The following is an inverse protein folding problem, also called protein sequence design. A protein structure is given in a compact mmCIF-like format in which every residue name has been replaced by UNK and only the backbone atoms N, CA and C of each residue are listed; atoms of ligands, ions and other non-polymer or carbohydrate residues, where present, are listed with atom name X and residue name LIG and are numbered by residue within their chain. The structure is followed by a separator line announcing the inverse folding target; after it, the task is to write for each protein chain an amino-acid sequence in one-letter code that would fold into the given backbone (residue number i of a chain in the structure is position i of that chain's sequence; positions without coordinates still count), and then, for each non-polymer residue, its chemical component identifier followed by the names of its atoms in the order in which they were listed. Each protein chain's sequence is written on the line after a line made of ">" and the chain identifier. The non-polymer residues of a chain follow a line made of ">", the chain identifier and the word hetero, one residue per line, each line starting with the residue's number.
data_IF_032461378504
#
_entry.id   IF_032461378504
#
_cell.length_a   1.000
_cell.length_b   1.000
_cell.length_c   1.000
_cell.angle_alpha   90.00
_cell.angle_beta   90.00
_cell.angle_gamma   90.00
#
_symmetry.space_group_name_H-M   'P 1'
#
loop_
_entity.id
_entity.type
_entity.pdbx_description
1 polymer ?
#
# COMPACT_ATOMS: atom_id res chain seq x y z
N UNK A 1 22.77 -76.99 -28.00
CA UNK A 1 22.46 -76.46 -26.24
C UNK A 1 22.45 -74.76 -26.41
N UNK A 2 23.04 -74.21 -27.78
CA UNK A 2 23.31 -73.02 -27.75
C UNK A 2 22.39 -71.94 -28.24
N UNK A 3 21.05 -72.44 -28.47
CA UNK A 3 20.54 -71.50 -28.74
C UNK A 3 19.29 -70.90 -28.06
N UNK A 4 19.00 -71.21 -26.40
CA UNK A 4 18.63 -71.27 -25.43
C UNK A 4 19.05 -70.47 -24.27
N UNK A 5 20.41 -70.11 -24.61
CA UNK A 5 21.23 -69.26 -23.77
C UNK A 5 21.48 -67.61 -24.41
N UNK A 6 21.50 -67.68 -25.98
CA UNK A 6 21.17 -66.47 -26.67
C UNK A 6 19.90 -66.10 -26.28
N UNK A 7 18.67 -66.61 -26.74
CA UNK A 7 17.73 -65.76 -26.32
C UNK A 7 17.52 -65.53 -24.94
N UNK A 8 18.02 -66.18 -23.89
CA UNK A 8 17.85 -65.61 -22.51
C UNK A 8 18.75 -64.89 -22.46
N UNK A 9 20.14 -64.43 -23.03
CA UNK A 9 20.63 -62.84 -22.90
C UNK A 9 20.17 -62.14 -23.80
N UNK A 10 19.45 -62.36 -24.79
CA UNK A 10 18.67 -61.08 -25.57
C UNK A 10 17.49 -60.78 -24.90
N UNK A 11 16.88 -61.34 -23.54
CA UNK A 11 16.10 -61.25 -23.00
C UNK A 11 16.32 -60.22 -22.14
N UNK A 12 17.25 -60.66 -21.32
CA UNK A 12 18.18 -59.84 -20.06
C UNK A 12 18.58 -58.66 -20.63
N UNK A 13 18.94 -58.52 -21.95
CA UNK A 13 19.12 -56.93 -22.74
C UNK A 13 17.88 -56.36 -22.77
N UNK A 14 17.10 -56.97 -23.41
CA UNK A 14 15.77 -56.45 -23.15
C UNK A 14 15.30 -55.51 -21.80
N UNK A 15 14.98 -56.66 -20.90
CA UNK A 15 14.06 -56.47 -20.05
C UNK A 15 15.25 -55.18 -18.99
N UNK A 16 16.53 -55.42 -19.34
CA UNK A 16 17.45 -54.39 -18.59
C UNK A 16 17.42 -52.71 -18.99
N UNK A 17 16.97 -53.10 -19.97
CA UNK A 17 16.88 -51.42 -21.16
C UNK A 17 15.26 -50.92 -20.54
N UNK A 18 14.45 -51.88 -20.39
CA UNK A 18 13.03 -51.18 -20.29
C UNK A 18 13.40 -50.65 -19.23
N UNK A 19 13.88 -51.37 -17.99
CA UNK A 19 13.76 -51.21 -16.08
C UNK A 19 14.98 -49.38 -16.03
N UNK A 20 16.24 -49.32 -17.35
CA UNK A 20 16.54 -48.06 -17.34
C UNK A 20 16.09 -46.95 -17.80
N UNK A 21 15.16 -47.37 -18.89
CA UNK A 21 14.11 -46.65 -19.55
C UNK A 21 13.10 -45.77 -18.29
N UNK A 22 12.60 -46.66 -17.66
CA UNK A 22 11.64 -46.76 -16.96
C UNK A 22 12.12 -45.54 -15.85
N UNK A 23 13.03 -46.06 -15.15
CA UNK A 23 13.66 -44.91 -14.19
C UNK A 23 14.02 -43.83 -14.57
N UNK A 24 14.39 -43.52 -15.94
CA UNK A 24 15.12 -42.12 -16.12
C UNK A 24 13.72 -41.69 -16.69
N UNK A 25 12.51 -42.09 -17.26
CA UNK A 25 11.57 -41.50 -17.34
C UNK A 25 10.56 -40.83 -16.24
N UNK A 26 10.66 -42.05 -15.23
CA UNK A 26 10.21 -41.41 -13.62
C UNK A 26 11.10 -40.18 -12.58
N UNK A 27 12.66 -40.01 -13.16
CA UNK A 27 13.33 -39.33 -12.57
C UNK A 27 13.18 -38.07 -13.58
N UNK A 28 12.85 -37.86 -14.87
CA UNK A 28 12.55 -36.83 -15.64
C UNK A 28 11.51 -36.00 -14.83
N UNK A 29 10.03 -37.43 -14.72
CA UNK A 29 9.00 -36.70 -14.17
C UNK A 29 9.06 -36.06 -12.60
N UNK A 30 9.83 -36.79 -11.97
CA UNK A 30 10.35 -36.53 -10.66
C UNK A 30 10.60 -35.08 -11.03
N UNK A 31 11.51 -34.61 -11.71
CA UNK A 31 12.35 -33.25 -11.95
C UNK A 31 11.31 -32.21 -12.53
N UNK A 32 11.13 -32.35 -14.01
CA UNK A 32 10.11 -31.54 -14.09
C UNK A 32 8.67 -31.12 -13.92
N UNK A 33 8.09 -31.71 -13.00
CA UNK A 33 6.77 -31.21 -12.60
C UNK A 33 6.86 -30.33 -11.36
N UNK A 34 8.31 -30.42 -10.44
CA UNK A 34 8.04 -29.43 -9.65
C UNK A 34 8.58 -28.44 -10.10
N UNK A 35 9.30 -28.79 -10.69
CA UNK A 35 9.46 -27.15 -11.74
C UNK A 35 8.61 -26.22 -12.58
N UNK A 36 7.52 -27.13 -13.17
CA UNK A 36 6.45 -26.33 -13.66
C UNK A 36 5.31 -26.10 -12.37
N UNK A 37 5.50 -27.17 -11.73
CA UNK A 37 4.94 -26.32 -10.23
C UNK A 37 5.27 -25.38 -9.68
N UNK A 38 6.29 -25.06 -9.17
CA UNK A 38 6.77 -23.85 -9.20
C UNK A 38 6.80 -22.80 -10.20
N UNK A 39 6.65 -22.54 -11.51
CA UNK A 39 7.21 -21.80 -12.47
C UNK A 39 5.87 -21.52 -12.39
N UNK A 40 4.57 -22.09 -12.36
CA UNK A 40 3.00 -21.81 -12.00
C UNK A 40 2.69 -21.45 -11.01
N UNK A 41 3.58 -21.46 -10.09
CA UNK A 41 3.08 -20.84 -8.11
C UNK A 41 4.31 -19.30 -8.71
N UNK A 42 5.16 -19.15 -9.21
CA UNK A 42 5.89 -17.60 -9.34
C UNK A 42 4.78 -16.85 -9.95
N UNK A 43 4.58 -17.40 -11.44
CA UNK A 43 3.65 -16.49 -12.55
C UNK A 43 2.57 -16.58 -11.93
N UNK A 44 1.74 -16.87 -11.19
CA UNK A 44 0.46 -16.83 -10.37
C UNK A 44 1.01 -15.65 -9.25
N UNK A 45 1.85 -15.70 -8.68
CA UNK A 45 1.83 -14.54 -7.36
C UNK A 45 1.98 -13.09 -8.53
N UNK A 46 2.79 -12.96 -9.51
CA UNK A 46 3.51 -11.98 -9.74
C UNK A 46 2.08 -11.36 -10.49
N UNK A 47 1.26 -11.90 -10.87
CA UNK A 47 0.14 -11.53 -11.56
C UNK A 47 -0.80 -11.17 -10.24
N UNK A 48 -1.23 -11.75 -9.30
CA UNK A 48 -1.86 -11.34 -8.53
C UNK A 48 -1.51 -9.96 -7.70
N UNK A 49 -0.01 -10.11 -7.91
CA UNK A 49 0.58 -8.42 -7.30
C UNK A 49 0.49 -7.39 -7.79
N UNK A 50 0.18 -7.76 -9.09
CA UNK A 50 0.06 -6.90 -10.38
C UNK A 50 -1.73 -6.40 -10.45
N UNK A 51 -2.64 -7.01 -10.19
CA UNK A 51 -3.65 -6.56 -9.83
C UNK A 51 -3.88 -6.05 -8.78
N UNK A 52 -3.21 -6.62 -7.58
CA UNK A 52 -2.95 -6.16 -6.44
C UNK A 52 -2.86 -4.44 -6.43
N UNK A 53 -1.63 -4.48 -7.16
CA UNK A 53 -1.16 -2.77 -7.34
C UNK A 53 -2.40 -1.98 -8.60
N UNK A 54 -2.55 -2.78 -9.36
CA UNK A 54 -3.38 -2.02 -10.50
C UNK A 54 -4.72 -1.68 -9.33
N UNK A 55 -5.47 -2.48 -8.97
CA UNK A 55 -6.65 -2.50 -7.81
C UNK A 55 -6.33 -0.89 -7.21
N UNK A 56 -5.79 -1.02 -6.65
CA UNK A 56 -5.00 -0.17 -5.36
C UNK A 56 -5.35 1.52 -6.46
N UNK A 57 -4.28 1.41 -7.92
CA UNK A 57 -3.90 2.55 -7.87
C UNK A 57 -5.44 2.58 -8.44
N UNK A 58 -6.38 1.88 -8.70
CA UNK A 58 -7.65 2.48 -9.62
C UNK A 58 -8.64 3.17 -8.36
N UNK A 59 -8.67 2.85 -7.02
CA UNK A 59 -9.04 2.95 -6.05
C UNK A 59 -8.43 4.27 -5.75
N UNK A 60 -7.40 4.35 -5.71
CA UNK A 60 -6.90 6.36 -6.07
C UNK A 60 -7.36 7.27 -6.62
N UNK A 61 -6.80 6.52 -7.48
CA UNK A 61 -7.41 7.39 -8.73
C UNK A 61 -8.94 8.18 -8.96
N UNK A 62 -10.01 7.35 -8.28
CA UNK A 62 -11.03 6.91 -8.39
C UNK A 62 -11.74 7.89 -7.42
N UNK A 63 -10.91 7.86 -6.36
CA UNK A 63 -11.26 8.76 -5.20
C UNK A 63 -10.46 10.44 -5.39
N UNK A 64 -9.42 10.28 -6.14
CA UNK A 64 -8.77 11.71 -6.75
C UNK A 64 -9.59 12.72 -7.38
N UNK A 65 -10.38 11.79 -8.48
CA UNK A 65 -11.38 12.02 -9.25
C UNK A 65 -13.02 12.68 -8.46
N UNK A 66 -13.09 12.34 -7.46
CA UNK A 66 -14.38 12.50 -6.64
C UNK A 66 -13.84 13.66 -5.36
N UNK A 67 -12.74 14.08 -5.40
CA UNK A 67 -12.10 15.29 -4.97
C UNK A 67 -11.97 16.02 -5.80
N UNK A 68 -11.47 15.99 -7.30
CA UNK A 68 -12.06 17.35 -8.36
C UNK A 68 -13.47 17.19 -8.34
N UNK A 69 -14.13 16.50 -8.73
CA UNK A 69 -15.24 17.03 -8.87
C UNK A 69 -15.98 17.97 -7.70
N UNK A 70 -15.65 17.48 -6.14
CA UNK A 70 -15.96 18.39 -5.50
C UNK A 70 -15.96 19.63 -5.41
N UNK A 71 -14.43 20.11 -5.85
CA UNK A 71 -13.67 21.12 -6.06
C UNK A 71 -14.55 22.19 -7.75
N UNK A 72 -14.77 21.24 -8.53
CA UNK A 72 -15.41 21.58 -9.52
C UNK A 72 -16.96 21.95 -9.11
N UNK A 73 -17.86 21.06 -7.99
CA UNK A 73 -18.93 21.35 -7.79
C UNK A 73 -18.89 22.63 -6.67
N UNK A 74 -18.00 23.01 -5.97
CA UNK A 74 -17.47 24.36 -5.16
C UNK A 74 -17.46 25.44 -6.11
N UNK A 75 -16.68 25.32 -7.41
CA UNK A 75 -16.68 26.31 -8.36
C UNK A 75 -17.89 26.64 -9.30
N UNK A 76 -18.84 25.56 -9.11
CA UNK A 76 -19.99 26.03 -9.58
C UNK A 76 -20.80 26.76 -8.63
N UNK A 77 -20.11 27.16 -7.77
CA UNK A 77 -21.31 27.91 -6.54
C UNK A 77 -22.21 27.59 -5.83
N UNK A 78 -21.97 25.89 -6.08
CA UNK A 78 -22.53 25.00 -4.92
C UNK A 78 -22.19 25.16 -3.55
N UNK A 79 -23.41 25.41 -2.20
CA UNK A 79 -23.37 25.99 -1.20
C UNK A 79 -23.80 25.07 0.19
N UNK A 80 -23.27 24.94 0.93
CA UNK A 80 -24.02 24.03 2.13
C UNK A 80 -23.36 22.67 2.16
N UNK A 81 -24.28 21.59 2.89
CA UNK A 81 -23.70 20.05 2.78
C UNK A 81 -24.60 19.93 2.00
N UNK A 82 -23.52 18.52 1.02
CA UNK A 82 -23.25 17.77 -0.10
C UNK A 82 -22.91 16.66 0.46
N UNK A 83 -24.17 15.84 -0.06
CA UNK A 83 -23.25 14.06 0.53
C UNK A 83 -23.99 13.64 -0.61
N UNK A 84 -22.66 13.03 -1.46
CA UNK A 84 -23.10 12.21 -3.15
C UNK A 84 -22.17 10.88 -2.51
N UNK A 85 -22.84 9.99 -2.51
CA UNK A 85 -23.14 8.50 -3.14
C UNK A 85 -22.55 7.61 -4.29
N UNK A 86 -22.64 6.96 -4.41
CA UNK A 86 -21.90 5.91 -5.84
C UNK A 86 -22.16 7.06 -7.22
N UNK A 87 -21.38 8.01 -6.68
CA UNK A 87 -21.32 8.30 -8.65
C UNK A 87 -19.81 8.42 -8.77
N UNK A 88 -20.12 7.87 -10.28
CA UNK A 88 -19.52 6.74 -11.23
C UNK A 88 -18.47 7.82 -11.60
N UNK A 89 -17.10 6.85 -11.94
CA UNK A 89 -15.96 7.27 -13.20
C UNK A 89 -15.82 6.42 -13.93
N UNK A 90 -16.43 6.22 -14.92
CA UNK A 90 -16.02 4.92 -15.90
C UNK A 90 -17.58 3.96 -15.42
N UNK A 91 -16.61 3.29 -14.73
CA UNK A 91 -17.71 1.97 -13.76
C UNK A 91 -17.43 1.45 -12.37
N UNK A 92 -15.97 2.52 -11.80
CA UNK A 92 -16.06 3.17 -10.70
C UNK A 92 -16.78 3.58 -9.80
N UNK A 93 -17.14 3.64 -8.79
CA UNK A 93 -17.86 4.01 -8.02
C UNK A 93 -17.47 5.33 -6.78
N UNK A 94 -17.15 6.72 -6.61
CA UNK A 94 -16.60 7.30 -5.80
C UNK A 94 -18.04 7.66 -5.00
N UNK A 95 -17.67 8.17 -3.36
CA UNK A 95 -18.67 9.03 -2.44
C UNK A 95 -17.93 10.45 -1.97
N UNK A 96 -18.66 11.63 -2.35
CA UNK A 96 -17.69 12.79 -2.02
C UNK A 96 -19.00 13.66 -1.02
N UNK A 97 -18.17 13.65 -0.12
CA UNK A 97 -18.94 14.52 1.04
C UNK A 97 -18.39 16.26 1.22
N UNK A 98 -19.39 17.15 0.93
CA UNK A 98 -18.65 18.45 1.22
C UNK A 98 -19.35 18.84 2.70
N UNK A 99 -18.70 19.10 3.51
CA UNK A 99 -19.15 19.41 5.05
C UNK A 99 -18.77 21.55 5.16
N UNK A 100 -19.80 22.14 5.26
CA UNK A 100 -19.75 23.48 5.82
C UNK A 100 -19.02 23.65 7.15
N UNK A 101 -17.72 23.99 7.32
CA UNK A 101 -17.29 24.15 8.60
C UNK A 101 -17.55 25.53 8.99
N UNK A 102 -17.19 26.30 8.19
CA UNK A 102 -17.98 27.95 8.61
C UNK A 102 -17.40 28.75 7.86
N UNK A 103 -17.11 30.30 8.07
CA UNK A 103 -16.67 31.54 7.32
C UNK A 103 -15.39 31.62 7.84
N UNK A 104 -14.38 31.75 6.48
CA UNK A 104 -12.62 32.83 7.09
C UNK A 104 -13.27 34.16 7.23
N UNK A 105 -12.09 34.27 7.48
CA UNK A 105 -11.25 36.08 7.62
C UNK A 105 -12.00 36.78 6.56
N UNK A 106 -11.82 36.69 5.22
CA UNK A 106 -12.64 36.89 4.26
C UNK A 106 -13.77 37.19 3.73
N UNK A 107 -14.67 36.17 4.29
CA UNK A 107 -16.18 35.86 4.67
C UNK A 107 -16.01 34.59 3.26
N UNK A 108 -14.88 33.93 3.35
CA UNK A 108 -15.07 32.80 2.61
C UNK A 108 -15.72 31.92 3.28
N UNK A 109 -16.50 30.68 2.47
CA UNK A 109 -17.16 30.12 2.63
C UNK A 109 -15.95 28.73 3.03
N UNK A 110 -16.01 28.07 4.40
CA UNK A 110 -14.54 27.29 4.46
C UNK A 110 -15.66 25.63 4.59
N UNK A 111 -14.87 24.60 3.58
CA UNK A 111 -15.26 23.33 3.50
C UNK A 111 -14.71 22.12 4.07
N UNK A 112 -15.09 21.01 4.57
CA UNK A 112 -14.27 19.95 4.78
C UNK A 112 -14.51 19.30 3.28
N UNK A 113 -13.89 18.99 2.42
CA UNK A 113 -14.44 17.81 1.50
C UNK A 113 -13.79 16.39 1.79
N UNK A 114 -14.29 15.36 1.66
CA UNK A 114 -14.23 14.19 1.88
C UNK A 114 -14.52 13.55 0.48
N UNK A 115 -13.65 13.14 0.05
CA UNK A 115 -13.85 11.56 -1.02
C UNK A 115 -13.16 10.46 -1.43
N UNK A 116 -13.88 9.70 -1.21
CA UNK A 116 -13.81 8.27 -0.61
C UNK A 116 -14.12 6.97 -2.01
N UNK A 117 -13.52 6.00 -2.52
CA UNK A 117 -13.32 5.17 -3.55
C UNK A 117 -13.08 3.85 -2.70
N UNK A 118 -13.97 2.78 -2.75
CA UNK A 118 -13.76 1.40 -2.52
C UNK A 118 -13.72 0.56 -3.63
N UNK A 119 -13.15 0.03 -3.86
CA UNK A 119 -12.83 -1.13 -5.21
C UNK A 119 -12.33 -2.55 -4.27
N UNK A 120 -13.11 -3.55 -4.11
CA UNK A 120 -13.40 -4.62 -4.13
C UNK A 120 -12.81 -4.43 -2.32
N UNK A 121 -11.36 -5.11 -2.54
CA UNK A 121 -10.93 -4.94 -0.70
C UNK A 121 -9.88 -3.63 -0.46
N UNK A 122 -10.21 -2.73 -1.35
CA UNK A 122 -9.21 -1.45 -1.25
C UNK A 122 -9.80 -0.46 -0.74
N UNK A 123 -9.98 0.38 -0.22
CA UNK A 123 -10.73 1.65 0.27
C UNK A 123 -9.56 2.41 0.05
N UNK A 124 -9.89 3.88 -0.07
CA UNK A 124 -9.07 4.94 -0.20
C UNK A 124 -10.03 6.17 0.21
N UNK A 125 -9.64 6.91 0.64
CA UNK A 125 -10.05 8.33 1.56
C UNK A 125 -8.93 9.27 1.10
N UNK A 126 -9.64 10.85 0.85
CA UNK A 126 -9.16 12.06 0.02
C UNK A 126 -9.84 12.94 1.16
N UNK A 127 -9.27 13.20 2.20
CA UNK A 127 -9.95 14.58 3.09
C UNK A 127 -8.82 15.81 2.41
N UNK A 128 -9.46 17.04 2.19
CA UNK A 128 -8.65 18.55 2.18
C UNK A 128 -9.56 19.45 2.08
N UNK A 129 -9.01 20.43 2.87
CA UNK A 129 -9.46 21.68 3.13
C UNK A 129 -10.00 22.93 1.97
N UNK A 130 -11.36 23.60 1.64
CA UNK A 130 -11.43 23.98 0.70
C UNK A 130 -12.28 26.00 1.05
N UNK A 131 -12.02 26.53 1.22
CA UNK A 131 -12.20 27.89 0.95
C UNK A 131 -12.73 28.11 -0.90
N UNK A 132 -13.79 28.85 -0.35
CA UNK A 132 -14.91 29.49 -1.49
C UNK A 132 -15.10 30.72 -1.28
N UNK A 133 -15.05 31.32 -2.71
CA UNK A 133 -14.97 33.24 -2.09
C UNK A 133 -16.74 32.96 -2.72
N UNK A 134 -16.83 34.08 -2.05
CA UNK A 134 -18.18 34.68 -2.45
C UNK A 134 -18.31 35.22 -4.09
N UNK A 135 -18.59 35.61 -4.92
CA UNK A 135 -19.03 35.34 -6.14
C UNK A 135 -19.23 37.10 -6.17
N UNK A 136 -18.88 38.44 -6.95
CA UNK A 136 -19.43 38.85 -7.43
C UNK A 136 -19.96 38.26 -8.76
N UNK A 137 -21.07 38.66 -9.62
CA UNK A 137 -22.20 37.87 -9.42
C UNK A 137 -22.31 36.82 -10.79
N UNK A 138 -21.38 36.03 -11.18
CA UNK A 138 -21.54 34.89 -11.99
C UNK A 138 -20.21 34.03 -11.62
N UNK A 139 -20.51 32.25 -11.82
CA UNK A 139 -19.48 31.23 -11.72
C UNK A 139 -18.55 31.23 -12.43
N UNK A 140 -17.24 30.95 -12.73
CA UNK A 140 -16.79 29.86 -11.48
C UNK A 140 -16.39 31.13 -10.77
N UNK A 141 -16.59 30.74 -8.96
CA UNK A 141 -15.85 31.18 -8.03
C UNK A 141 -14.87 30.76 -7.83
N UNK A 142 -14.13 31.55 -6.96
CA UNK A 142 -12.18 30.99 -6.71
C UNK A 142 -12.82 30.45 -5.78
N UNK A 143 -12.41 28.89 -6.04
CA UNK A 143 -12.15 28.06 -4.50
C UNK A 143 -10.64 27.97 -4.53
N UNK A 144 -10.05 27.57 -3.55
CA UNK A 144 -8.84 27.41 -3.14
C UNK A 144 -8.56 26.58 -2.15
N UNK A 145 -8.24 25.15 -2.83
CA UNK A 145 -8.19 23.49 -1.80
C UNK A 145 -6.85 24.04 -1.56
N UNK A 146 -6.69 23.29 0.05
CA UNK A 146 -5.57 23.14 1.08
C UNK A 146 -5.23 22.24 1.88
N UNK A 147 -4.59 21.50 2.45
CA UNK A 147 -4.21 20.72 3.21
C UNK A 147 -5.37 19.47 2.62
N UNK A 148 -3.88 18.62 1.79
CA UNK A 148 -4.85 17.15 1.24
C UNK A 148 -4.32 16.56 2.49
N UNK A 149 -5.00 15.20 2.85
CA UNK A 149 -4.82 14.03 3.65
C UNK A 149 -5.55 12.87 2.94
N UNK A 150 -4.60 11.87 2.76
CA UNK A 150 -4.94 11.23 2.37
C UNK A 150 -4.50 9.53 2.92
N UNK A 151 -5.65 8.61 3.18
CA UNK A 151 -5.44 7.20 3.49
C UNK A 151 -5.93 6.25 2.80
N UNK A 152 -4.94 5.16 2.65
CA UNK A 152 -4.94 4.32 2.60
C UNK A 152 -5.54 2.73 3.48
N UNK A 153 -5.88 3.09 4.48
CA UNK A 153 -6.48 2.26 5.18
C UNK A 153 -8.14 2.53 5.79
N UNK A 154 -8.29 1.05 6.18
CA UNK A 154 -10.19 0.59 6.12
C UNK A 154 -10.45 1.50 6.80
N UNK A 155 -9.97 2.45 7.74
CA UNK A 155 -11.17 3.64 8.23
C UNK A 155 -12.09 4.18 7.29
N UNK A 156 -13.53 4.12 7.53
CA UNK A 156 -14.52 4.87 7.42
C UNK A 156 -14.55 6.01 7.69
N UNK A 157 -14.12 7.07 7.22
CA UNK A 157 -13.99 8.32 7.57
C UNK A 157 -14.89 8.90 7.41
N UNK A 158 -15.89 8.82 8.09
CA UNK A 158 -17.79 9.48 7.46
C UNK A 158 -18.17 10.50 8.87
N UNK A 159 -17.09 11.02 9.35
CA UNK A 159 -17.46 11.99 11.01
C UNK A 159 -16.16 13.29 11.11
N UNK A 160 -16.33 14.20 11.23
CA UNK A 160 -15.89 15.08 11.91
C UNK A 160 -14.97 14.51 12.79
N UNK A 161 -15.51 14.18 13.63
CA UNK A 161 -14.74 13.47 14.90
C UNK A 161 -13.27 12.44 14.38
N UNK A 162 -13.54 11.49 13.61
CA UNK A 162 -12.94 10.87 13.06
C UNK A 162 -11.52 11.78 12.35
N UNK A 163 -12.18 12.67 11.45
CA UNK A 163 -11.17 13.72 10.47
C UNK A 163 -10.38 14.19 12.27
N UNK A 164 -10.55 14.98 13.23
CA UNK A 164 -9.85 15.50 14.21
C UNK A 164 -9.15 14.95 14.93
N UNK A 165 -9.38 13.33 15.37
CA UNK A 165 -8.77 12.63 15.36
C UNK A 165 -7.26 12.25 14.75
N UNK A 166 -8.06 11.79 13.27
CA UNK A 166 -6.80 11.77 12.43
C UNK A 166 -5.38 12.88 12.30
N UNK A 167 -5.94 14.48 12.21
CA UNK A 167 -5.24 15.82 12.52
C UNK A 167 -4.67 15.59 13.46
N UNK A 168 -4.83 15.29 14.71
CA UNK A 168 -4.39 15.16 16.10
C UNK A 168 -3.39 13.86 16.08
N UNK A 169 -3.46 12.30 15.72
CA UNK A 169 -2.78 11.72 15.50
C UNK A 169 -1.48 12.03 14.55
N UNK A 170 -1.82 12.65 13.55
CA UNK A 170 -0.62 12.71 12.63
C UNK A 170 0.08 13.55 12.89
N UNK A 171 -0.64 14.79 14.13
CA UNK A 171 0.35 15.69 14.32
C UNK A 171 1.05 15.44 15.98
N UNK A 172 1.08 14.58 16.28
CA UNK A 172 1.46 13.54 17.22
C UNK A 172 2.89 12.67 16.69
N UNK A 173 2.04 12.21 15.56
CA UNK A 173 3.36 11.67 14.72
C UNK A 173 4.37 12.54 14.19
N UNK A 174 4.21 13.57 13.36
CA UNK A 174 5.08 14.72 13.53
C UNK A 174 5.76 15.33 14.03
N UNK A 175 5.51 15.44 15.38
CA UNK A 175 6.22 16.03 16.47
C UNK A 175 7.15 14.92 16.78
N UNK A 176 6.75 13.73 16.89
CA UNK A 176 7.38 12.57 17.00
C UNK A 176 8.64 12.29 16.23
N UNK A 177 8.15 12.84 14.85
CA UNK A 177 9.49 12.45 13.84
C UNK A 177 10.06 13.63 13.98
N UNK A 178 9.78 14.43 14.32
CA UNK A 178 10.56 15.96 14.74
C UNK A 178 11.21 15.64 15.55
N UNK A 179 10.82 15.11 17.11
CA UNK A 179 12.00 14.37 17.75
C UNK A 179 12.89 13.31 17.53
N UNK A 180 12.61 12.59 16.49
CA UNK A 180 13.32 10.95 16.35
C UNK A 180 14.44 12.42 15.42
N UNK A 181 13.84 13.17 14.41
CA UNK A 181 15.17 13.17 13.62
C UNK A 181 16.17 14.71 14.46
N UNK A 182 15.69 15.29 15.50
CA UNK A 182 16.44 15.84 16.06
C UNK A 182 17.39 14.99 17.25
N UNK A 183 16.97 13.91 17.85
CA UNK A 183 17.47 12.95 17.96
C UNK A 183 18.58 12.31 17.63
N UNK A 184 18.30 12.15 15.94
CA UNK A 184 19.47 11.84 15.51
C UNK A 184 20.48 12.04 14.71
N UNK A 185 19.98 13.77 14.58
CA UNK A 185 21.41 14.64 14.59
C UNK A 185 22.50 14.71 15.48
N UNK A 186 21.62 14.84 16.84
CA UNK A 186 22.40 15.07 18.16
C UNK A 186 22.87 14.02 18.40
N UNK A 187 22.58 13.04 18.89
CA UNK A 187 23.22 11.76 19.55
C UNK A 187 24.32 11.62 19.20
N UNK A 188 25.42 10.96 19.88
CA UNK A 188 26.34 10.60 19.68
C UNK A 188 26.32 9.30 19.22
N UNK A 189 27.36 8.64 18.18
CA UNK A 189 27.25 7.36 18.10
C UNK A 189 27.40 6.45 19.09
N UNK A 190 28.15 6.94 20.34
CA UNK A 190 28.24 5.64 21.53
C UNK A 190 27.17 5.84 22.19
N UNK A 191 26.00 6.70 22.25
CA UNK A 191 24.64 6.97 22.69
C UNK A 191 23.58 6.48 21.72
N UNK A 192 23.97 6.21 20.36
CA UNK A 192 22.94 5.96 19.69
C UNK A 192 22.93 4.72 19.47
N UNK A 193 24.11 3.84 19.71
CA UNK A 193 24.47 2.73 19.66
C UNK A 193 23.88 2.17 20.52
N UNK A 194 24.17 2.32 22.07
CA UNK A 194 23.49 1.94 23.52
C UNK A 194 22.28 2.11 23.57
N UNK A 195 21.68 3.13 22.72
CA UNK A 195 19.71 3.28 23.32
C UNK A 195 19.31 2.23 22.23
N UNK A 196 20.13 1.86 20.70
CA UNK A 196 18.91 0.96 19.88
C UNK A 196 19.49 -0.63 20.50
N UNK A 197 20.61 -0.75 20.81
CA UNK A 197 21.10 -1.80 21.70
C UNK A 197 20.34 -2.36 22.92
N UNK A 198 19.89 -1.47 23.68
CA UNK A 198 18.80 -1.53 24.92
C UNK A 198 17.36 -2.24 24.23
N UNK A 199 17.04 -1.49 22.88
CA UNK A 199 15.60 -2.09 22.43
C UNK A 199 16.23 -3.53 21.89
N UNK A 200 16.52 -4.09 22.10
CA UNK A 200 17.06 -5.64 21.79
C UNK A 200 16.06 -6.42 22.48
N UNK A 201 15.49 -6.24 23.73
CA UNK A 201 14.25 -6.62 24.50
C UNK A 201 13.47 -6.83 24.18
N UNK A 202 12.73 -6.07 22.91
CA UNK A 202 11.74 -5.90 22.28
C UNK A 202 11.34 -6.79 21.02
N UNK A 203 12.63 -7.02 20.55
CA UNK A 203 12.35 -7.80 19.26
C UNK A 203 11.79 -8.84 19.56
N UNK A 204 11.41 -9.60 18.36
CA UNK A 204 11.04 -11.54 18.37
C UNK A 204 12.31 -12.08 18.34
N UNK A 205 12.44 -13.73 19.30
CA UNK A 205 13.28 -14.41 19.49
C UNK A 205 14.26 -14.28 18.36
N UNK A 206 13.65 -14.35 16.99
CA UNK A 206 14.00 -14.97 15.87
C UNK A 206 15.38 -13.61 15.02
N UNK A 207 15.26 -12.24 15.27
CA UNK A 207 15.57 -11.18 15.39
C UNK A 207 16.90 -10.99 16.04
N UNK A 208 16.58 -11.28 17.59
CA UNK A 208 18.19 -11.08 18.68
C UNK A 208 19.36 -11.24 18.22
N UNK A 209 19.56 -12.42 17.37
CA UNK A 209 21.04 -12.71 16.80
C UNK A 209 21.25 -11.80 15.37
N UNK A 210 20.90 -11.48 15.00
CA UNK A 210 21.10 -10.26 14.06
C UNK A 210 21.24 -8.99 14.16
N UNK A 211 20.48 -8.63 15.46
CA UNK A 211 19.99 -7.26 16.41
C UNK A 211 21.82 -6.57 16.43
N UNK A 212 22.68 -6.95 16.91
CA UNK A 212 24.14 -6.39 17.20
C UNK A 212 24.79 -6.05 15.86
N UNK A 213 24.51 -6.98 14.33
CA UNK A 213 24.97 -6.21 13.30
C UNK A 213 23.82 -5.40 12.72
N UNK A 214 22.88 -5.34 12.90
CA UNK A 214 22.16 -3.95 12.53
C UNK A 214 22.34 -3.08 13.57
N UNK A 215 22.61 -2.75 14.62
CA UNK A 215 23.15 -1.80 15.36
C UNK A 215 24.53 -1.29 14.87
N UNK A 216 25.08 -2.05 14.68
CA UNK A 216 26.64 -1.88 14.29
C UNK A 216 26.90 -0.90 12.78
N UNK A 217 25.92 -1.71 11.57
CA UNK A 217 25.77 -1.22 10.28
C UNK A 217 25.41 0.42 10.77
N UNK A 218 23.89 0.53 11.75
CA UNK A 218 23.11 1.86 11.75
C UNK A 218 23.95 3.04 12.35
N UNK A 219 25.25 2.33 13.28
CA UNK A 219 25.96 3.49 13.59
C UNK A 219 26.76 4.05 12.94
N UNK A 220 27.44 2.71 12.07
CA UNK A 220 28.65 3.15 10.66
C UNK A 220 27.76 4.33 10.09
N UNK A 221 26.56 4.00 9.15
CA UNK A 221 25.82 4.89 8.58
C UNK A 221 25.29 6.22 9.32
N UNK A 222 25.58 6.59 10.06
CA UNK A 222 24.75 7.34 11.07
C UNK A 222 25.61 8.78 10.69
N UNK A 223 25.39 9.41 9.64
CA UNK A 223 25.91 10.70 9.53
C UNK A 223 26.15 11.82 10.31
N UNK A 224 27.43 11.56 10.38
CA UNK A 224 28.22 12.62 10.91
C UNK A 224 28.60 13.94 10.39
N UNK A 225 27.72 15.06 11.11
CA UNK A 225 27.86 16.45 10.72
C UNK A 225 29.40 16.99 10.45
#
# INVERSE_FOLDING_TARGET
>A
MNSIWIKKLHMNKIYNRRGIAIVMVIGLVAIIVPVLYLLSQMGTSQTKLAFKYHENLLTETTAFSGSNAGISRLRGNLRGYQNLTNQLVGDESYSLNLRPTGKGFFQQDLYYMLASSKIKSHNYAIMAEAEQFNPEPDPPVLVISRDFWNTVEPYEIDQVADVLSMQNDRGVDLLRLDETRDYEKNATPTQYSKEIQAKSSRLPEELIPDWPEIVDNLTSEKLSM
#
